data_IF_107753337042
#
_entry.id   IF_107753337042
#
_cell.length_a   1.000
_cell.length_b   1.000
_cell.length_c   1.000
_cell.angle_alpha   90.00
_cell.angle_beta   90.00
_cell.angle_gamma   90.00
#
_symmetry.space_group_name_H-M   'P 1'
#
loop_
_entity.id
_entity.type
_entity.pdbx_description
1 polymer ?
#
# COMPACT_ATOMS: atom_id res chain seq x y z
N UNK A 1 -28.29 6.39 -12.29
CA UNK A 1 -27.37 5.45 -11.06
C UNK A 1 -26.02 4.60 -12.24
N UNK A 2 -25.73 4.70 -13.82
CA UNK A 2 -25.25 4.12 -14.43
C UNK A 2 -23.47 4.99 -14.56
N UNK A 3 -23.80 6.22 -14.41
CA UNK A 3 -22.57 6.77 -14.88
C UNK A 3 -22.01 7.07 -13.19
N UNK A 4 -22.48 6.40 -12.39
CA UNK A 4 -21.65 6.66 -10.78
C UNK A 4 -20.82 5.45 -10.58
N UNK A 5 -21.43 4.23 -11.25
CA UNK A 5 -21.14 2.98 -11.29
C UNK A 5 -19.51 2.78 -11.96
N UNK A 6 -19.63 3.65 -13.06
CA UNK A 6 -18.49 3.77 -13.84
C UNK A 6 -17.24 4.65 -13.15
N UNK A 7 -17.68 5.74 -13.15
CA UNK A 7 -17.18 6.72 -11.89
C UNK A 7 -16.18 6.11 -10.86
N UNK A 8 -17.09 4.90 -10.39
CA UNK A 8 -16.13 4.58 -9.24
C UNK A 8 -15.22 3.13 -9.45
N UNK A 9 -15.44 2.91 -10.88
CA UNK A 9 -14.66 1.67 -11.20
C UNK A 9 -13.56 2.06 -12.10
N UNK A 10 -13.49 3.32 -12.37
CA UNK A 10 -11.92 3.92 -12.63
C UNK A 10 -11.16 3.77 -11.64
N UNK A 11 -11.03 4.30 -10.45
CA UNK A 11 -9.81 4.01 -9.62
C UNK A 11 -9.73 2.69 -9.29
N UNK A 12 -10.10 1.40 -9.34
CA UNK A 12 -9.83 0.35 -9.23
C UNK A 12 -8.71 -0.41 -10.20
N UNK A 13 -9.43 0.11 -11.33
CA UNK A 13 -8.98 -0.35 -12.63
C UNK A 13 -7.62 0.42 -12.84
N UNK A 14 -7.68 1.74 -12.38
CA UNK A 14 -6.18 1.92 -12.72
C UNK A 14 -5.39 1.76 -11.41
N UNK A 15 -5.77 1.66 -10.06
CA UNK A 15 -4.61 1.17 -9.15
C UNK A 15 -4.43 -0.54 -9.63
N UNK A 16 -5.21 -1.57 -10.32
CA UNK A 16 -4.85 -2.74 -10.97
C UNK A 16 -3.40 -2.69 -11.86
N UNK A 17 -3.95 -1.59 -13.04
CA UNK A 17 -2.84 -1.09 -13.82
C UNK A 17 -1.37 -0.88 -12.91
N UNK A 18 -1.55 0.19 -12.43
CA UNK A 18 -0.28 0.76 -12.03
C UNK A 18 0.22 -0.37 -10.90
N UNK A 19 -0.58 -1.06 -10.43
CA UNK A 19 0.06 -2.52 -9.65
C UNK A 19 1.04 -3.14 -10.24
N UNK A 20 -0.10 -3.62 -11.42
CA UNK A 20 1.17 -4.40 -12.42
C UNK A 20 2.58 -3.83 -13.41
N UNK A 21 2.14 -2.66 -13.42
CA UNK A 21 3.50 -1.68 -13.52
C UNK A 21 4.41 -1.59 -12.93
N UNK A 22 4.33 -1.34 -11.89
CA UNK A 22 5.08 -1.67 -10.55
C UNK A 22 5.81 -2.42 -10.35
N UNK A 23 5.12 -3.55 -10.60
CA UNK A 23 5.70 -4.82 -10.69
C UNK A 23 6.99 -5.12 -11.09
N UNK A 24 6.25 -4.95 -12.73
CA UNK A 24 7.58 -5.35 -13.93
C UNK A 24 8.52 -3.89 -13.93
N UNK A 25 8.47 -2.88 -13.39
CA UNK A 25 9.59 -1.89 -12.78
C UNK A 25 10.12 -1.62 -11.63
N UNK A 26 9.63 -2.65 -10.52
CA UNK A 26 10.43 -3.48 -9.63
C UNK A 26 11.14 -4.21 -9.73
N UNK A 27 11.05 -5.41 -10.42
CA UNK A 27 11.77 -6.45 -11.21
C UNK A 27 13.02 -5.78 -11.98
N UNK A 28 12.56 -4.86 -13.17
CA UNK A 28 13.61 -4.22 -13.62
C UNK A 28 14.67 -3.57 -12.94
N UNK A 29 14.38 -2.95 -11.78
CA UNK A 29 15.04 -2.26 -10.65
C UNK A 29 16.30 -3.28 -10.25
N UNK A 30 15.57 -4.94 -9.66
CA UNK A 30 16.40 -5.76 -9.67
C UNK A 30 17.75 -6.17 -10.46
N UNK A 31 17.18 -6.50 -11.62
CA UNK A 31 17.75 -7.33 -12.56
C UNK A 31 19.04 -6.04 -13.51
N UNK A 32 18.35 -4.80 -13.65
CA UNK A 32 19.18 -4.19 -14.42
C UNK A 32 20.37 -3.17 -13.70
N UNK A 33 19.58 -2.80 -12.57
CA UNK A 33 20.42 -1.75 -11.57
C UNK A 33 21.06 -2.35 -10.50
N UNK A 34 20.73 -3.73 -10.20
CA UNK A 34 21.15 -4.48 -9.21
C UNK A 34 21.19 -4.26 -7.30
N UNK A 35 20.19 -3.19 -7.60
CA UNK A 35 19.74 -2.83 -6.48
C UNK A 35 19.19 -3.73 -5.26
N UNK A 36 19.70 -3.66 -4.38
CA UNK A 36 18.87 -4.85 -3.02
C UNK A 36 17.24 -4.73 -3.06
N UNK A 37 16.78 -6.00 -2.89
CA UNK A 37 15.23 -6.22 -2.62
C UNK A 37 14.80 -4.91 -1.45
N UNK A 38 15.03 -5.12 -0.47
CA UNK A 38 15.34 -4.11 0.55
C UNK A 38 15.15 -2.65 0.27
N UNK A 39 15.90 -2.19 -1.08
CA UNK A 39 15.97 -0.49 -1.00
C UNK A 39 14.74 -0.63 -2.32
N UNK A 40 14.56 -1.64 -2.89
CA UNK A 40 13.83 -1.47 -4.06
C UNK A 40 12.26 -1.24 -3.36
N UNK A 41 11.73 -2.50 -2.25
CA UNK A 41 10.84 -1.93 -1.70
C UNK A 41 10.49 -1.07 -0.92
N UNK A 42 11.18 -0.75 -0.44
CA UNK A 42 11.45 0.80 0.52
C UNK A 42 10.95 1.85 -0.23
N UNK A 43 11.43 2.00 -1.34
CA UNK A 43 11.35 2.81 -2.50
C UNK A 43 10.54 3.27 -2.90
N UNK A 44 9.87 1.85 -3.67
CA UNK A 44 8.66 1.89 -4.31
C UNK A 44 7.17 2.08 -3.31
N UNK A 45 7.33 1.44 -2.04
CA UNK A 45 6.37 1.93 -1.17
C UNK A 45 6.22 3.03 -0.71
N UNK A 46 7.42 3.91 -0.48
CA UNK A 46 7.17 5.23 0.28
C UNK A 46 6.95 6.03 -0.69
N UNK A 47 7.62 5.72 -2.71
CA UNK A 47 6.85 6.92 -3.68
C UNK A 47 5.10 6.61 -3.97
N UNK A 48 4.78 5.49 -3.59
CA UNK A 48 3.50 5.56 -3.24
C UNK A 48 2.61 5.68 -2.00
N UNK A 49 3.41 5.71 -1.44
CA UNK A 49 2.58 6.53 -0.25
C UNK A 49 2.82 8.59 -0.42
N UNK A 50 3.81 8.15 -0.76
CA UNK A 50 4.18 9.89 -0.77
C UNK A 50 3.18 10.64 -2.16
N UNK A 51 3.32 9.76 -3.33
CA UNK A 51 2.10 10.06 -4.10
C UNK A 51 0.97 10.47 -3.71
N UNK A 52 -0.22 9.36 -2.95
CA UNK A 52 -1.36 8.93 -2.43
C UNK A 52 -1.26 10.64 -1.62
N UNK A 53 -0.50 10.80 -1.13
CA UNK A 53 -0.39 11.67 0.22
C UNK A 53 -0.43 13.00 -0.52
N UNK A 54 -0.07 13.43 -1.26
CA UNK A 54 0.40 14.29 -2.64
C UNK A 54 -1.21 15.31 -3.03
N UNK A 55 -1.37 13.59 -3.84
CA UNK A 55 -2.79 13.93 -4.30
C UNK A 55 -3.83 14.38 -3.15
N UNK A 56 -3.93 13.77 -2.28
CA UNK A 56 -4.71 14.11 -1.00
C UNK A 56 -4.78 15.01 -0.31
N UNK A 57 -3.47 15.87 -0.45
CA UNK A 57 -3.19 17.01 0.00
C UNK A 57 -3.86 18.27 -1.48
N UNK A 58 -3.55 17.79 -2.51
CA UNK A 58 -4.24 18.96 -3.81
C UNK A 58 -5.99 18.81 -3.42
N UNK A 59 -6.40 17.53 -3.58
CA UNK A 59 -7.76 17.15 -3.52
C UNK A 59 -8.42 18.32 -2.12
N UNK A 60 -7.37 18.08 -0.76
CA UNK A 60 -8.25 19.38 0.31
C UNK A 60 -7.95 20.72 -0.45
N UNK A 61 -7.40 21.15 -0.70
CA UNK A 61 -7.03 22.65 -1.40
C UNK A 61 -7.78 23.00 -2.34
N UNK A 62 -8.25 22.17 -3.08
CA UNK A 62 -8.99 22.77 -4.62
C UNK A 62 -10.87 22.12 -4.46
N UNK A 63 -11.41 22.99 -4.37
CA UNK A 63 -12.64 22.96 -4.15
C UNK A 63 -13.51 22.77 -5.55
N UNK A 64 -13.09 22.59 -6.48
CA UNK A 64 -13.59 22.57 -8.32
C UNK A 64 -13.79 20.55 -7.75
N UNK A 65 -14.96 20.60 -8.36
CA UNK A 65 -15.33 19.06 -8.32
C UNK A 65 -14.87 18.82 -9.42
N UNK A 66 -14.16 18.71 -10.69
CA UNK A 66 -13.58 17.84 -11.50
C UNK A 66 -12.15 17.83 -10.83
N UNK A 67 -11.36 18.56 -10.15
CA UNK A 67 -9.99 18.41 -9.97
C UNK A 67 -10.22 17.58 -8.89
N UNK A 68 -11.09 17.84 -7.99
CA UNK A 68 -11.10 16.85 -6.62
C UNK A 68 -11.04 15.13 -6.97
N UNK A 69 -12.25 15.21 -7.90
CA UNK A 69 -12.65 13.59 -8.67
C UNK A 69 -11.31 13.04 -9.17
N UNK A 70 -10.50 13.88 -9.75
CA UNK A 70 -9.43 12.96 -10.58
C UNK A 70 -8.14 12.91 -9.87
N UNK A 71 -7.87 13.65 -8.74
CA UNK A 71 -7.13 14.23 -7.12
C UNK A 71 -7.33 12.74 -6.58
N UNK A 72 -8.57 12.33 -6.29
CA UNK A 72 -8.94 11.25 -5.38
C UNK A 72 -8.49 9.91 -6.30
N UNK A 73 -9.00 10.15 -7.67
CA UNK A 73 -8.87 8.79 -8.74
C UNK A 73 -7.70 8.84 -8.24
N UNK A 74 -6.65 9.78 -8.84
CA UNK A 74 -5.21 9.52 -8.78
C UNK A 74 -4.17 9.23 -8.00
N UNK A 75 -4.79 9.58 -6.37
CA UNK A 75 -4.48 8.99 -5.28
C UNK A 75 -4.74 7.48 -4.95
N UNK A 76 -6.51 6.92 -5.12
CA UNK A 76 -6.66 5.30 -5.11
C UNK A 76 -5.65 4.96 -6.15
N UNK A 77 -5.70 5.57 -7.37
CA UNK A 77 -4.69 4.52 -8.38
C UNK A 77 -3.09 4.20 -7.78
N UNK A 78 -2.31 5.26 -7.53
CA UNK A 78 -1.39 5.16 -6.74
C UNK A 78 -1.57 4.62 -5.92
N UNK A 79 -2.07 3.86 -5.10
CA UNK A 79 -2.30 2.98 -3.78
C UNK A 79 -1.66 1.52 -4.21
N UNK A 80 -1.62 1.24 -5.59
CA UNK A 80 -0.99 0.08 -6.26
C UNK A 80 0.08 0.06 -5.78
N UNK A 81 0.68 0.94 -6.29
CA UNK A 81 2.41 1.27 -5.57
C UNK A 81 2.93 0.26 -4.37
N UNK A 82 2.29 1.33 -3.33
CA UNK A 82 2.39 0.17 -1.67
C UNK A 82 2.14 -0.89 -1.76
N UNK A 83 1.06 -1.06 -2.70
CA UNK A 83 0.27 -2.67 -2.72
C UNK A 83 1.76 -3.72 -3.09
N UNK A 84 1.73 -3.53 -4.59
CA UNK A 84 2.98 -4.35 -5.10
C UNK A 84 4.14 -4.36 -4.11
N UNK A 85 4.94 -3.28 -2.86
CA UNK A 85 5.82 -3.57 -2.55
C UNK A 85 5.81 -4.15 -0.82
N UNK A 86 4.48 -3.68 -0.32
CA UNK A 86 4.44 -4.82 1.02
C UNK A 86 3.56 -6.26 0.87
N UNK A 87 3.18 -6.66 -0.37
CA UNK A 87 2.73 -7.60 -0.65
C UNK A 87 4.00 -8.83 -0.68
N UNK A 88 4.88 -8.52 -1.68
CA UNK A 88 5.77 -9.21 -1.92
C UNK A 88 6.82 -9.14 -0.85
N UNK A 89 6.90 -8.10 0.14
CA UNK A 89 8.16 -8.25 1.29
C UNK A 89 7.44 -9.29 2.20
N UNK A 90 6.44 -9.98 2.67
CA UNK A 90 6.03 -10.50 3.40
C UNK A 90 7.02 -12.20 2.92
N UNK A 91 7.02 -12.24 1.26
CA UNK A 91 7.80 -13.39 0.98
C UNK A 91 8.99 -13.27 0.67
N UNK A 92 9.95 -12.23 0.86
CA UNK A 92 10.70 -12.25 1.17
C UNK A 92 11.78 -12.45 2.17
N UNK A 93 10.47 -11.93 3.52
CA UNK A 93 11.02 -12.16 4.73
C UNK A 93 10.99 -13.60 4.88
N UNK A 94 9.95 -14.32 4.79
CA UNK A 94 9.43 -14.97 5.48
C UNK A 94 8.63 -16.07 4.62
N UNK A 95 9.36 -16.87 3.25
CA UNK A 95 8.15 -17.60 2.54
C UNK A 95 7.68 -18.77 2.74
N UNK A 96 7.86 -19.56 3.63
CA UNK A 96 7.00 -20.51 4.32
C UNK A 96 5.92 -20.14 5.13
N UNK A 97 6.50 -18.83 5.91
CA UNK A 97 4.80 -18.36 6.96
C UNK A 97 4.46 -17.65 6.35
N UNK A 98 4.33 -17.11 4.74
CA UNK A 98 4.20 -15.85 4.39
C UNK A 98 2.71 -15.84 4.67
N UNK A 99 2.02 -16.49 4.01
CA UNK A 99 0.62 -16.64 4.17
C UNK A 99 -0.15 -16.44 5.93
N UNK A 100 0.48 -16.73 6.87
CA UNK A 100 0.18 -16.79 8.26
C UNK A 100 0.43 -15.32 8.22
N UNK A 101 1.90 -14.73 8.25
CA UNK A 101 2.05 -12.97 8.34
C UNK A 101 1.02 -12.08 7.86
N UNK A 102 0.95 -12.50 6.46
CA UNK A 102 -0.08 -11.91 5.40
C UNK A 102 -1.23 -12.10 6.53
N UNK A 103 -2.02 -12.79 6.91
CA UNK A 103 -3.36 -12.91 7.68
C UNK A 103 -3.09 -12.31 8.88
N UNK A 104 -2.31 -12.28 9.56
CA UNK A 104 -1.99 -11.59 10.67
C UNK A 104 -2.05 -10.27 10.52
N UNK A 105 -0.88 -9.54 9.60
CA UNK A 105 -1.33 -8.00 9.00
C UNK A 105 -2.57 -8.12 8.35
N UNK A 106 -3.15 -8.64 8.16
CA UNK A 106 -4.46 -8.34 7.33
C UNK A 106 -5.93 -8.07 8.71
N UNK A 107 -5.24 -8.78 9.67
CA UNK A 107 -6.44 -8.67 11.03
C UNK A 107 -6.25 -7.72 11.19
N UNK A 108 -4.97 -7.00 11.61
CA UNK A 108 -4.19 -5.89 12.08
C UNK A 108 -5.00 -4.39 11.45
N UNK A 109 -4.74 -4.81 10.07
CA UNK A 109 -5.38 -3.46 9.08
C UNK A 109 -6.68 -3.28 9.75
N UNK A 110 -7.65 -4.40 9.68
CA UNK A 110 -8.93 -4.63 9.60
C UNK A 110 -9.49 -3.90 11.34
N UNK A 111 -8.73 -3.30 12.17
CA UNK A 111 -9.10 -2.65 13.03
C UNK A 111 -8.83 -1.00 12.79
N UNK A 112 -8.26 -0.44 12.25
CA UNK A 112 -8.18 0.74 11.72
C UNK A 112 -9.41 0.84 10.75
N UNK A 113 -9.63 0.05 10.03
CA UNK A 113 -10.61 -0.06 8.98
C UNK A 113 -11.84 0.07 9.38
N UNK A 114 -12.26 -0.72 10.63
CA UNK A 114 -13.24 -0.58 11.66
C UNK A 114 -13.56 0.82 11.75
N UNK A 115 -12.75 1.69 12.99
CA UNK A 115 -12.74 2.66 13.10
C UNK A 115 -12.49 3.85 12.39
N UNK A 116 -12.01 4.10 11.36
CA UNK A 116 -12.29 5.11 10.05
C UNK A 116 -14.08 5.69 10.14
N UNK A 117 -14.52 4.87 9.86
CA UNK A 117 -16.01 5.55 9.75
C UNK A 117 -16.68 5.95 11.15
N UNK A 118 -16.11 5.47 12.27
CA UNK A 118 -16.58 7.02 13.47
C UNK A 118 -15.43 8.02 13.21
N UNK A 119 -14.69 7.89 13.15
CA UNK A 119 -13.61 8.80 12.91
C UNK A 119 -14.52 10.09 12.16
N UNK A 120 -14.61 9.95 10.87
CA UNK A 120 -15.54 10.60 9.71
C UNK A 120 -16.56 10.75 10.03
N UNK A 121 -17.33 10.06 10.75
CA UNK A 121 -18.82 10.68 11.39
C UNK A 121 -18.84 11.61 12.32
N UNK A 122 -17.68 11.68 13.44
CA UNK A 122 -17.49 12.50 13.99
C UNK A 122 -16.73 14.03 13.49
N UNK A 123 -15.90 14.50 12.36
CA UNK A 123 -15.70 15.50 12.27
C UNK A 123 -16.65 16.07 10.94
N UNK A 124 -17.59 15.15 10.07
CA UNK A 124 -18.26 15.57 9.19
C UNK A 124 -19.89 15.24 9.94
N UNK A 125 -20.06 16.52 10.08
CA UNK A 125 -21.69 16.73 10.13
C UNK A 125 -22.14 17.36 9.70
N UNK A 126 -22.25 18.37 8.32
CA UNK A 126 -22.51 19.26 7.64
C UNK A 126 -22.28 18.45 6.11
N UNK A 127 -20.87 17.80 5.96
CA UNK A 127 -20.60 17.42 4.92
C UNK A 127 -19.57 18.94 4.08
N UNK A 128 -19.06 19.63 5.05
CA UNK A 128 -19.02 20.77 3.94
C UNK A 128 -17.55 20.35 3.16
N UNK A 129 -17.25 21.30 2.37
CA UNK A 129 -15.74 20.92 2.16
C UNK A 129 -14.59 21.03 3.14
N UNK A 130 -14.87 22.11 3.56
CA UNK A 130 -13.58 22.41 4.74
C UNK A 130 -13.28 20.80 5.80
N UNK A 131 -14.93 20.17 6.13
CA UNK A 131 -14.75 19.50 6.86
C UNK A 131 -13.90 17.72 6.40
N UNK A 132 -14.03 17.63 5.04
CA UNK A 132 -13.75 16.82 3.80
C UNK A 132 -12.25 16.82 3.81
N UNK A 133 -11.80 17.89 3.43
CA UNK A 133 -10.31 18.57 3.58
C UNK A 133 -9.67 18.11 4.85
N UNK A 134 -10.58 18.16 6.19
CA UNK A 134 -9.58 18.07 7.30
C UNK A 134 -8.98 16.39 6.92
N UNK A 135 -10.30 15.57 6.81
CA UNK A 135 -10.02 14.17 6.74
C UNK A 135 -8.99 13.78 5.73
N UNK A 136 -9.01 14.35 4.76
CA UNK A 136 -8.06 14.23 3.40
C UNK A 136 -6.36 14.42 4.07
N UNK A 137 -6.04 15.87 4.75
CA UNK A 137 -5.28 16.44 5.55
C UNK A 137 -5.00 15.21 6.14
N UNK A 138 -5.57 14.85 7.32
CA UNK A 138 -5.54 13.14 8.44
C UNK A 138 -4.76 12.10 7.49
N UNK A 139 -5.62 11.64 6.46
CA UNK A 139 -5.29 10.22 5.75
C UNK A 139 -3.90 10.55 5.09
N UNK A 140 -3.86 12.03 4.28
CA UNK A 140 -2.41 12.03 4.38
C UNK A 140 -1.09 12.14 5.40
N UNK A 141 -1.79 12.49 6.39
CA UNK A 141 -0.87 12.50 7.62
C UNK A 141 -0.24 10.83 7.64
N UNK A 142 -1.37 10.12 7.81
CA UNK A 142 -1.44 9.04 8.53
C UNK A 142 -0.49 7.78 7.86
N UNK A 143 -0.52 8.16 6.41
CA UNK A 143 -0.27 7.52 5.40
C UNK A 143 1.64 7.60 5.12
N UNK A 144 1.87 9.17 5.61
CA UNK A 144 3.45 9.67 5.89
C UNK A 144 4.01 9.13 6.96
N UNK A 145 3.43 8.76 8.00
CA UNK A 145 3.88 8.34 9.25
C UNK A 145 4.25 6.45 8.95
N UNK A 146 2.82 6.31 8.38
CA UNK A 146 3.05 4.46 7.77
C UNK A 146 4.20 4.21 7.35
N UNK A 147 4.32 5.04 5.82
CA UNK A 147 5.53 5.69 4.77
C UNK A 147 6.71 5.13 5.67
N UNK A 148 7.18 6.21 7.08
CA UNK A 148 7.85 6.49 7.86
C UNK A 148 8.44 5.58 8.34
N UNK A 149 7.51 4.49 8.87
CA UNK A 149 7.88 3.49 9.75
C UNK A 149 8.11 2.30 8.79
N UNK A 150 7.37 1.88 7.75
CA UNK A 150 7.96 1.16 6.53
C UNK A 150 8.93 1.14 6.59
N UNK A 151 9.80 2.58 6.22
CA UNK A 151 10.99 3.01 5.33
C UNK A 151 12.33 2.33 7.24
N UNK A 152 11.78 2.79 7.81
CA UNK A 152 12.69 2.23 9.14
C UNK A 152 12.77 0.96 9.42
N UNK A 153 11.64 0.25 9.54
CA UNK A 153 11.46 -0.97 9.80
C UNK A 153 11.52 -2.13 8.93
N UNK A 154 11.34 -2.22 7.54
CA UNK A 154 11.21 -2.96 6.66
C UNK A 154 12.85 -3.39 6.31
N UNK A 155 12.54 -4.76 6.03
CA UNK A 155 13.59 -5.72 5.46
C UNK A 155 13.52 -6.81 4.30
N UNK A 156 14.48 -6.58 3.21
CA UNK A 156 14.56 -7.07 2.40
C UNK A 156 15.07 -8.95 2.65
N UNK A 157 15.50 -9.13 3.54
CA UNK A 157 16.58 -10.40 4.30
C UNK A 157 15.45 -11.14 4.78
N UNK A 158 15.74 -13.47 4.63
CA UNK A 158 15.58 -14.05 5.20
C UNK A 158 15.34 -13.82 6.58
N UNK A 159 14.58 -13.78 7.68
CA UNK A 159 14.69 -13.72 9.32
C UNK A 159 15.53 -14.82 9.14
N UNK A 160 16.08 -14.85 10.27
CA UNK A 160 17.01 -16.21 10.93
C UNK A 160 16.08 -17.44 11.45
N UNK A 161 15.04 -17.15 11.87
CA UNK A 161 13.85 -18.40 12.30
C UNK A 161 13.15 -18.70 10.90
N UNK A 162 13.30 -18.37 10.09
CA UNK A 162 12.39 -18.70 9.29
C UNK A 162 13.29 -19.37 7.94
N UNK A 163 14.68 -19.27 8.35
CA UNK A 163 15.63 -20.14 7.82
C UNK A 163 15.78 -21.53 8.24
N UNK A 164 14.48 -21.97 8.39
CA UNK A 164 14.69 -23.83 8.98
C UNK A 164 15.75 -24.86 7.69
N UNK A 165 16.07 -25.62 8.17
CA UNK A 165 17.32 -26.31 7.20
C UNK A 165 16.24 -27.25 6.57
N UNK A 166 16.67 -27.66 5.20
CA UNK A 166 16.18 -28.66 4.51
C UNK A 166 15.61 -29.71 4.96
N UNK A 167 14.81 -29.77 5.64
CA UNK A 167 14.04 -31.38 6.06
C UNK A 167 13.78 -32.46 5.51
N UNK A 168 13.98 -31.82 3.90
CA UNK A 168 13.43 -32.75 2.60
C UNK A 168 15.00 -33.64 1.99
N UNK A 169 15.86 -33.04 2.35
CA UNK A 169 17.08 -33.84 2.10
C UNK A 169 17.34 -34.92 3.12
N UNK A 170 17.25 -34.78 4.53
CA UNK A 170 17.51 -36.41 5.22
C UNK A 170 16.61 -37.66 4.90
N UNK A 171 15.52 -37.79 4.23
CA UNK A 171 14.91 -38.84 4.47
C UNK A 171 14.86 -39.56 2.48
N UNK A 172 16.17 -39.31 1.59
CA UNK A 172 16.23 -40.19 0.80
C UNK A 172 17.82 -40.94 0.81
N UNK A 173 18.41 -41.16 1.57
CA UNK A 173 19.63 -41.69 1.70
C UNK A 173 19.36 -42.57 3.11
N UNK A 174 18.40 -43.01 3.57
CA UNK A 174 18.11 -44.14 4.58
C UNK A 174 17.23 -45.13 3.91
N UNK A 175 16.73 -45.51 2.51
CA UNK A 175 16.33 -46.60 1.91
C UNK A 175 17.37 -47.18 0.96
#
# INVERSE_FOLDING_TARGET
>A
METIGVLSAIPYWLMGFVLIYSGIFSDKLLERLHWSVEKVRKYICCIGFFVQAAFLVLAAISPTPGILIFCIICSIGAGGLPWSAFSVNTLDIAPQFAGQLMGLSNTLATFPGMISPLIVASIVTVGSFSEWSTIFYLTALIQMIGSAVFYRFASGEIVEWAKEPSIISASFTAA
#
